data_IF_779292947998
#
_entry.id   IF_779292947998
#
_cell.length_a   1.000
_cell.length_b   1.000
_cell.length_c   1.000
_cell.angle_alpha   90.00
_cell.angle_beta   90.00
_cell.angle_gamma   90.00
#
_symmetry.space_group_name_H-M   'P 1'
#
loop_
_entity.id
_entity.type
_entity.pdbx_description
1 polymer ?
#
# COMPACT_ATOMS: atom_id res chain seq x y z
N UNK A 1 -18.94 16.05 -9.62
CA UNK A 1 -18.21 15.54 -10.42
C UNK A 1 -18.15 13.89 -9.82
N UNK A 2 -18.38 13.13 -11.25
CA UNK A 2 -18.46 11.32 -10.37
C UNK A 2 -17.15 11.15 -10.42
N UNK A 3 -16.75 10.52 -9.13
CA UNK A 3 -15.88 9.74 -8.96
C UNK A 3 -14.59 8.82 -9.72
N UNK A 4 -15.86 8.18 -10.79
CA UNK A 4 -15.18 7.36 -11.99
C UNK A 4 -13.85 8.19 -12.91
N UNK A 5 -14.75 9.91 -13.21
CA UNK A 5 -14.04 10.48 -13.69
C UNK A 5 -12.81 11.03 -13.24
N UNK A 6 -12.16 11.05 -11.69
CA UNK A 6 -11.13 11.99 -11.14
C UNK A 6 -9.98 10.78 -10.53
N UNK A 7 -10.31 8.89 -10.55
CA UNK A 7 -9.74 8.00 -11.03
C UNK A 7 -9.21 7.69 -12.57
N UNK A 8 -9.68 8.11 -13.39
CA UNK A 8 -9.51 7.47 -15.16
C UNK A 8 -8.66 8.87 -15.00
N UNK A 9 -8.73 9.83 -14.80
CA UNK A 9 -7.86 10.80 -14.90
C UNK A 9 -6.42 11.08 -14.34
N UNK A 10 -6.45 10.02 -12.89
CA UNK A 10 -4.85 9.61 -12.38
C UNK A 10 -4.60 8.66 -13.30
N UNK A 11 -5.41 7.48 -13.06
CA UNK A 11 -4.49 6.62 -14.04
C UNK A 11 -3.93 6.53 -15.29
N UNK A 12 -4.67 7.76 -16.15
CA UNK A 12 -3.79 8.28 -17.45
C UNK A 12 -2.52 8.73 -17.57
N UNK A 13 -1.82 9.32 -15.79
CA UNK A 13 -1.24 10.30 -15.91
C UNK A 13 0.16 9.78 -15.32
N UNK A 14 -0.20 8.72 -15.39
CA UNK A 14 1.09 7.38 -15.20
C UNK A 14 1.56 6.58 -15.44
N UNK A 15 0.91 6.55 -16.97
CA UNK A 15 1.53 5.82 -18.05
C UNK A 15 2.18 6.48 -19.03
N UNK A 16 2.81 7.98 -19.03
CA UNK A 16 3.40 8.53 -19.69
C UNK A 16 5.06 8.94 -19.16
N UNK A 17 5.65 8.15 -19.53
CA UNK A 17 7.35 8.10 -19.94
C UNK A 17 7.49 7.93 -21.32
N UNK A 18 7.23 8.98 -21.93
CA UNK A 18 7.95 9.58 -23.20
C UNK A 18 7.06 10.20 -24.35
N UNK A 19 7.19 11.53 -24.54
CA UNK A 19 6.61 12.25 -25.83
C UNK A 19 5.60 13.17 -25.68
N UNK A 20 5.59 14.27 -25.80
CA UNK A 20 4.67 15.72 -25.95
C UNK A 20 3.57 15.41 -25.40
N UNK A 21 3.38 16.84 -24.63
CA UNK A 21 1.89 17.30 -24.39
C UNK A 21 1.09 17.71 -24.75
N UNK A 22 -0.05 16.17 -24.56
CA UNK A 22 -1.69 17.20 -25.00
C UNK A 22 -2.66 17.15 -23.86
N UNK A 23 -2.26 18.53 -23.47
CA UNK A 23 -3.12 19.12 -23.14
C UNK A 23 -5.21 19.59 -23.34
N UNK A 24 -6.16 18.22 -22.53
CA UNK A 24 -7.58 18.30 -22.84
C UNK A 24 -7.93 19.12 -22.13
N UNK A 25 -8.24 20.46 -22.97
CA UNK A 25 -9.21 21.01 -21.83
C UNK A 25 -10.79 21.18 -22.18
N UNK A 26 -11.48 20.57 -20.94
CA UNK A 26 -12.39 21.04 -21.33
C UNK A 26 -13.19 22.23 -21.06
N UNK A 27 -14.16 22.78 -21.93
CA UNK A 27 -14.25 24.13 -22.02
C UNK A 27 -15.72 23.96 -21.30
N UNK A 28 -16.31 24.82 -20.32
CA UNK A 28 -17.40 24.59 -19.68
C UNK A 28 -17.72 25.79 -18.98
N UNK A 29 -18.63 26.85 -19.76
CA UNK A 29 -19.36 27.58 -19.63
C UNK A 29 -19.31 28.50 -18.53
N UNK A 30 -19.02 30.37 -19.18
CA UNK A 30 -18.76 31.54 -18.51
C UNK A 30 -19.89 31.57 -17.62
N UNK A 31 -18.84 31.65 -16.19
CA UNK A 31 -20.11 32.79 -15.50
C UNK A 31 -18.97 33.11 -13.77
N UNK A 32 -17.89 33.82 -14.28
CA UNK A 32 -17.46 34.43 -13.07
C UNK A 32 -16.75 33.46 -11.69
N UNK A 33 -16.04 34.23 -11.72
CA UNK A 33 -14.06 34.09 -10.79
C UNK A 33 -13.63 32.87 -11.54
N UNK A 34 -12.36 33.63 -12.33
CA UNK A 34 -11.41 33.03 -12.62
C UNK A 34 -10.58 32.45 -11.13
N UNK A 35 -10.85 31.62 -10.45
CA UNK A 35 -10.26 30.57 -9.84
C UNK A 35 -9.43 30.01 -10.63
N UNK A 36 -8.10 30.28 -10.60
CA UNK A 36 -7.10 29.32 -11.57
C UNK A 36 -7.24 27.89 -10.74
N UNK A 37 -7.71 26.84 -11.71
CA UNK A 37 -7.74 25.49 -10.69
C UNK A 37 -6.61 24.78 -10.91
N UNK A 38 -5.74 24.49 -10.13
CA UNK A 38 -4.15 24.15 -10.22
C UNK A 38 -4.55 23.28 -10.59
N UNK A 39 -3.70 22.21 -11.18
CA UNK A 39 -4.29 20.96 -11.13
C UNK A 39 -2.79 20.72 -10.00
N UNK A 40 -3.70 19.94 -9.28
CA UNK A 40 -2.29 19.31 -8.03
C UNK A 40 -1.47 17.90 -8.54
N UNK A 41 -0.70 17.82 -8.65
CA UNK A 41 -0.33 16.41 -8.71
C UNK A 41 0.45 15.29 -7.63
N UNK A 42 0.61 14.27 -7.44
CA UNK A 42 0.94 13.84 -6.32
C UNK A 42 1.10 12.36 -7.05
N UNK A 43 2.11 12.06 -6.91
CA UNK A 43 2.25 10.41 -7.35
C UNK A 43 2.47 9.50 -5.61
N UNK A 44 1.57 8.29 -5.88
CA UNK A 44 1.81 7.22 -5.23
C UNK A 44 3.10 6.31 -5.95
N UNK A 45 3.91 5.83 -5.38
CA UNK A 45 4.50 4.61 -5.64
C UNK A 45 4.19 3.46 -4.10
N UNK A 46 4.50 2.18 -4.89
CA UNK A 46 4.05 0.97 -3.85
C UNK A 46 5.22 -0.26 -4.01
N UNK A 47 4.97 -0.74 -3.41
CA UNK A 47 5.87 -2.18 -3.75
C UNK A 47 4.58 -2.82 -2.87
N UNK A 48 4.52 -4.17 -2.74
CA UNK A 48 3.50 -5.57 -2.23
C UNK A 48 4.91 -6.93 -2.25
N UNK A 49 4.77 -7.98 -1.59
CA UNK A 49 4.65 -9.11 -1.62
C UNK A 49 6.62 -9.01 -1.73
N UNK A 50 7.30 -8.07 -1.30
CA UNK A 50 9.13 -8.35 -1.67
C UNK A 50 9.59 -9.37 -1.20
N UNK A 51 8.96 -9.99 0.17
CA UNK A 51 9.36 -11.41 0.50
C UNK A 51 11.33 -11.56 0.36
N UNK A 52 11.46 -10.04 1.03
CA UNK A 52 13.42 -10.37 1.17
C UNK A 52 13.74 -10.33 0.10
N UNK A 53 13.69 -9.89 -0.86
CA UNK A 53 14.59 -10.04 -2.35
C UNK A 53 15.15 -8.68 -2.32
N UNK A 54 16.30 -8.99 -1.38
CA UNK A 54 17.36 -7.74 -1.51
C UNK A 54 18.09 -7.29 -2.93
N UNK A 55 18.94 -8.64 -3.47
CA UNK A 55 19.38 -8.81 -4.53
C UNK A 55 18.78 -9.03 -5.80
N UNK A 56 18.81 -8.43 -6.85
CA UNK A 56 18.30 -9.07 -8.23
C UNK A 56 17.96 -10.34 -8.35
N UNK A 57 16.54 -10.74 -9.29
CA UNK A 57 16.77 -12.10 -9.67
C UNK A 57 18.11 -12.60 -10.56
N UNK A 58 18.12 -14.03 -10.16
CA UNK A 58 19.30 -14.54 -10.92
C UNK A 58 19.62 -14.08 -12.04
N UNK A 59 20.64 -14.58 -13.08
CA UNK A 59 20.95 -13.75 -14.59
C UNK A 59 20.11 -15.04 -14.58
N UNK A 60 20.40 -16.41 -14.00
CA UNK A 60 19.39 -17.25 -15.22
C UNK A 60 17.95 -18.00 -14.50
N UNK A 61 17.34 -16.68 -14.22
CA UNK A 61 16.11 -16.94 -13.95
C UNK A 61 15.20 -17.04 -15.15
N UNK A 62 14.18 -18.28 -15.09
CA UNK A 62 13.36 -18.37 -15.99
C UNK A 62 12.29 -17.12 -16.76
N UNK A 63 11.91 -16.14 -15.73
CA UNK A 63 11.18 -15.00 -15.94
C UNK A 63 11.77 -13.56 -15.87
N UNK A 64 12.52 -13.51 -15.08
CA UNK A 64 13.03 -12.28 -14.48
C UNK A 64 14.08 -11.99 -14.67
N UNK A 65 15.14 -12.60 -15.30
CA UNK A 65 16.37 -13.23 -15.07
C UNK A 65 17.33 -10.89 -14.80
N UNK A 66 18.05 -10.82 -13.91
CA UNK A 66 18.88 -9.81 -13.31
C UNK A 66 17.65 -8.70 -13.36
N UNK A 67 16.10 -8.94 -13.14
CA UNK A 67 14.86 -7.57 -12.26
C UNK A 67 15.39 -7.69 -11.19
N UNK A 68 14.85 -6.18 -10.36
CA UNK A 68 14.33 -6.50 -8.93
C UNK A 68 15.14 -5.56 -8.55
N UNK A 69 15.42 -6.02 -7.14
CA UNK A 69 16.99 -5.49 -6.12
C UNK A 69 16.43 -4.16 -5.40
N UNK A 70 16.70 -4.08 -4.12
CA UNK A 70 16.65 -3.19 -3.38
C UNK A 70 17.09 -1.66 -3.98
N UNK A 71 18.86 -2.17 -4.60
CA UNK A 71 19.43 -1.20 -4.98
C UNK A 71 18.66 -0.10 -5.98
N UNK A 72 18.36 -1.43 -7.00
CA UNK A 72 17.55 -0.18 -8.14
C UNK A 72 16.21 -0.30 -7.64
N UNK A 73 15.51 -0.18 -7.24
CA UNK A 73 14.45 0.37 -6.69
C UNK A 73 14.67 1.76 -6.20
N UNK A 74 16.15 1.88 -5.44
CA UNK A 74 16.24 2.75 -4.43
C UNK A 74 16.44 4.25 -5.69
N UNK A 75 16.83 3.83 -6.63
CA UNK A 75 17.55 4.72 -7.72
C UNK A 75 16.17 4.69 -8.10
N UNK A 76 15.40 3.90 -9.06
CA UNK A 76 13.65 4.64 -9.34
C UNK A 76 13.17 5.53 -8.70
N UNK A 77 12.88 5.10 -6.75
CA UNK A 77 12.17 6.30 -5.85
C UNK A 77 12.97 7.34 -6.08
N UNK A 78 14.35 7.03 -5.90
CA UNK A 78 14.65 9.05 -5.85
C UNK A 78 14.57 9.37 -6.85
N UNK A 79 14.23 9.12 -8.58
CA UNK A 79 14.82 9.82 -9.90
C UNK A 79 13.44 10.28 -9.42
N UNK A 80 12.36 9.30 -9.54
CA UNK A 80 10.60 9.86 -9.54
C UNK A 80 10.04 11.08 -8.37
N UNK A 81 10.81 10.84 -7.06
CA UNK A 81 10.71 11.90 -6.41
C UNK A 81 11.54 13.19 -6.15
N UNK A 82 12.71 13.12 -7.79
CA UNK A 82 13.49 14.66 -7.99
C UNK A 82 12.45 14.98 -9.30
N UNK A 83 11.57 13.88 -9.91
CA UNK A 83 10.55 14.40 -10.76
C UNK A 83 9.25 15.17 -10.29
N UNK A 84 8.94 14.55 -9.07
CA UNK A 84 7.68 14.74 -8.61
C UNK A 84 8.08 14.69 -6.72
N UNK A 85 8.38 15.88 -6.24
CA UNK A 85 8.59 16.15 -4.95
C UNK A 85 7.44 15.78 -3.86
N UNK A 86 6.19 15.74 -4.91
CA UNK A 86 5.03 15.46 -3.90
C UNK A 86 4.46 13.67 -3.96
N UNK A 87 5.61 12.55 -3.70
CA UNK A 87 5.61 11.33 -3.75
C UNK A 87 5.04 10.90 -2.17
N UNK A 88 4.13 10.08 -1.98
CA UNK A 88 4.55 9.16 -1.06
C UNK A 88 4.55 7.41 -2.00
N UNK A 89 5.32 6.74 -1.01
CA UNK A 89 5.60 5.47 -1.19
C UNK A 89 5.39 4.67 0.11
N UNK A 90 4.80 3.28 -0.42
CA UNK A 90 3.98 2.19 0.16
C UNK A 90 4.31 1.17 0.11
N UNK A 91 3.80 0.39 1.22
CA UNK A 91 3.99 -1.19 1.08
C UNK A 91 3.19 -1.47 1.23
N UNK A 92 2.24 -3.00 0.47
CA UNK A 92 0.75 -3.77 0.66
C UNK A 92 1.12 -5.32 1.61
N UNK A 93 2.24 -5.17 2.62
CA UNK A 93 2.46 -6.33 3.23
C UNK A 93 3.41 -7.42 2.96
N UNK A 94 4.12 -9.01 3.09
CA UNK A 94 4.56 -9.82 2.82
C UNK A 94 5.99 -8.94 2.61
N UNK A 95 6.11 -8.14 3.72
CA UNK A 95 7.74 -7.75 3.75
C UNK A 95 8.75 -8.90 3.67
N UNK A 96 8.67 -9.56 4.41
CA UNK A 96 9.43 -10.89 5.58
C UNK A 96 9.10 -12.36 4.38
N UNK A 97 10.07 -13.29 4.53
CA UNK A 97 10.44 -14.43 4.47
C UNK A 97 10.18 -14.63 2.80
N UNK A 98 11.36 -15.58 2.11
CA UNK A 98 11.55 -15.99 1.09
C UNK A 98 12.83 -16.06 -0.07
N UNK A 99 13.95 -15.50 1.33
CA UNK A 99 15.34 -15.53 0.78
C UNK A 99 16.11 -15.66 2.06
N UNK A 100 17.18 -16.48 1.76
CA UNK A 100 18.52 -16.42 3.02
C UNK A 100 18.58 -15.24 3.98
N UNK A 101 18.08 -13.90 3.73
CA UNK A 101 18.32 -12.27 4.66
C UNK A 101 17.25 -12.63 5.63
N UNK A 102 16.12 -12.70 5.46
CA UNK A 102 15.11 -12.78 6.43
C UNK A 102 15.69 -14.26 7.84
N UNK A 103 16.17 -15.06 6.91
CA UNK A 103 16.17 -16.48 8.22
C UNK A 103 17.84 -15.98 9.02
N UNK A 104 18.52 -15.01 8.83
CA UNK A 104 19.62 -14.71 9.24
C UNK A 104 19.35 -13.12 10.02
N UNK A 105 18.85 -12.64 9.52
CA UNK A 105 18.27 -10.96 10.17
C UNK A 105 17.16 -10.91 10.52
N UNK A 106 15.73 -11.51 10.61
CA UNK A 106 15.06 -11.52 11.09
C UNK A 106 13.58 -10.65 10.71
N UNK A 107 14.10 -9.78 9.36
CA UNK A 107 13.49 -8.68 9.34
C UNK A 107 14.02 -7.44 9.48
N UNK A 108 14.90 -6.84 10.10
CA UNK A 108 16.03 -6.06 10.87
C UNK A 108 16.35 -5.40 9.07
N UNK A 109 17.10 -6.15 8.84
CA UNK A 109 17.61 -5.80 6.84
C UNK A 109 16.76 -5.03 6.29
N UNK A 110 15.28 -5.37 6.09
CA UNK A 110 14.25 -5.17 5.18
C UNK A 110 13.58 -3.70 5.41
N UNK A 111 13.29 -3.75 6.97
CA UNK A 111 12.81 -2.23 7.45
C UNK A 111 13.61 -1.08 7.46
N UNK A 112 15.35 -1.55 7.85
CA UNK A 112 16.33 -0.59 7.32
C UNK A 112 16.35 -0.28 6.19
N UNK A 113 16.45 -0.99 4.82
CA UNK A 113 16.39 -0.85 4.06
C UNK A 113 15.25 0.09 3.39
N UNK A 114 13.81 -0.42 3.56
CA UNK A 114 12.62 0.35 3.53
C UNK A 114 12.81 2.06 4.35
N UNK A 115 13.47 1.98 5.21
CA UNK A 115 13.58 3.19 6.02
C UNK A 115 14.41 4.21 5.03
N UNK A 116 15.44 3.55 4.95
CA UNK A 116 16.74 4.13 4.00
C UNK A 116 15.79 4.86 2.33
N UNK A 117 14.98 3.90 2.01
CA UNK A 117 13.98 4.42 0.70
C UNK A 117 13.27 5.17 1.24
N UNK A 118 12.83 5.50 2.80
CA UNK A 118 11.80 6.64 2.93
C UNK A 118 10.62 6.25 2.82
N UNK A 119 10.18 5.04 2.97
CA UNK A 119 8.64 4.32 2.98
C UNK A 119 8.23 5.13 4.02
N UNK A 120 6.47 5.50 3.76
CA UNK A 120 5.48 6.61 4.07
C UNK A 120 4.80 5.97 5.19
N UNK A 121 4.38 3.92 4.72
CA UNK A 121 3.42 3.21 5.32
C UNK A 121 4.12 2.02 5.14
N UNK A 122 3.10 1.19 5.74
CA UNK A 122 3.15 -0.44 5.32
C UNK A 122 1.89 -0.81 6.14
N UNK A 123 1.17 -1.82 5.61
CA UNK A 123 0.48 -2.71 5.98
C UNK A 123 1.06 -3.82 6.07
N UNK A 124 0.63 -5.13 6.88
CA UNK A 124 0.97 -6.32 7.22
C UNK A 124 0.49 -7.44 5.95
N UNK A 125 1.46 -8.25 5.30
CA UNK A 125 0.91 -9.22 5.27
C UNK A 125 1.17 -10.76 5.73
N UNK A 126 0.68 -12.33 5.33
CA UNK A 126 0.69 -13.25 6.54
C UNK A 126 2.37 -13.46 7.07
N UNK A 127 3.38 -13.31 5.98
CA UNK A 127 4.64 -13.83 6.22
C UNK A 127 5.15 -12.69 6.70
N UNK A 128 4.75 -11.89 7.33
CA UNK A 128 5.49 -10.79 8.47
C UNK A 128 5.24 -11.11 9.65
N UNK A 129 4.32 -11.96 9.89
CA UNK A 129 4.31 -12.90 11.22
C UNK A 129 4.97 -13.95 10.92
N UNK A 130 5.66 -14.56 10.31
CA UNK A 130 6.69 -15.35 10.06
C UNK A 130 7.83 -16.29 11.28
N UNK A 131 8.17 -14.56 11.64
CA UNK A 131 8.91 -14.66 13.34
C UNK A 131 7.90 -14.60 13.99
N UNK A 132 6.63 -14.55 14.30
CA UNK A 132 6.11 -14.42 15.45
C UNK A 132 5.68 -12.92 15.50
N UNK A 133 4.92 -12.53 16.45
CA UNK A 133 4.49 -11.15 16.59
C UNK A 133 5.44 -10.52 17.81
N UNK A 134 6.11 -11.54 18.44
CA UNK A 134 7.35 -11.04 19.31
C UNK A 134 8.50 -10.36 18.21
N UNK A 135 8.95 -11.53 17.18
CA UNK A 135 9.84 -11.06 15.98
C UNK A 135 9.42 -9.83 15.25
N UNK A 136 8.39 -9.86 15.43
CA UNK A 136 8.00 -8.44 14.43
C UNK A 136 8.18 -7.50 15.21
N UNK A 137 7.28 -7.13 16.55
CA UNK A 137 7.95 -5.94 17.10
C UNK A 137 9.21 -6.21 17.56
N UNK A 138 10.57 -7.00 17.90
CA UNK A 138 11.74 -6.68 18.25
C UNK A 138 12.24 -5.82 16.75
N UNK A 139 11.81 -5.82 15.52
CA UNK A 139 12.56 -5.15 14.48
C UNK A 139 11.64 -3.85 13.99
N UNK A 140 10.38 -3.69 14.32
CA UNK A 140 9.91 -2.58 14.07
C UNK A 140 10.78 -1.36 14.78
N UNK A 141 11.23 -1.29 15.79
CA UNK A 141 12.41 -0.29 16.09
C UNK A 141 13.38 -0.01 14.77
N UNK A 142 13.55 -0.78 13.89
CA UNK A 142 13.95 -0.39 12.87
C UNK A 142 13.70 0.48 11.78
N UNK A 143 12.34 0.68 12.09
CA UNK A 143 11.05 0.83 10.87
C UNK A 143 10.97 2.51 10.97
N UNK A 144 11.37 2.71 10.22
CA UNK A 144 11.08 4.62 10.34
C UNK A 144 9.83 5.06 9.45
N UNK A 145 8.67 4.01 9.00
CA UNK A 145 7.56 4.54 8.76
C UNK A 145 6.58 3.81 9.47
N UNK A 146 5.14 4.42 9.25
CA UNK A 146 4.09 3.62 10.15
C UNK A 146 3.64 2.37 9.97
N UNK A 147 3.27 1.28 10.67
CA UNK A 147 2.65 0.53 9.87
C UNK A 147 1.13 0.47 10.38
N UNK A 148 0.44 0.50 9.47
CA UNK A 148 -1.29 0.15 9.33
C UNK A 148 -1.86 -0.85 9.20
N UNK A 149 -2.78 -1.19 10.55
CA UNK A 149 -3.59 -2.32 10.24
C UNK A 149 -4.90 -1.92 10.79
N UNK A 150 -5.73 -2.40 10.16
CA UNK A 150 -7.04 -1.40 10.64
C UNK A 150 -7.99 -3.10 10.45
N UNK A 151 -7.66 -4.55 10.55
CA UNK A 151 -8.74 -5.25 10.75
C UNK A 151 -7.88 -6.79 11.50
N UNK A 152 -6.91 -5.91 12.08
CA UNK A 152 -6.40 -6.83 12.74
C UNK A 152 -6.45 -6.28 14.06
N UNK A 153 -7.04 -7.07 15.75
CA UNK A 153 -7.12 -6.96 16.60
C UNK A 153 -5.99 -6.93 17.52
N UNK A 154 -5.05 -6.58 18.14
CA UNK A 154 -4.21 -6.62 18.67
C UNK A 154 -4.15 -6.82 20.28
N UNK A 155 -5.10 -6.46 20.48
CA UNK A 155 -5.31 -5.91 22.23
C UNK A 155 -4.94 -8.07 22.77
N UNK A 156 -4.28 -7.28 24.00
CA UNK A 156 -4.05 -8.39 24.75
C UNK A 156 -2.66 -9.05 24.56
N UNK A 157 -2.31 -8.56 23.22
CA UNK A 157 -0.67 -8.66 22.64
C UNK A 157 0.79 -7.88 22.22
N UNK A 158 1.44 -8.36 22.70
CA UNK A 158 2.71 -7.53 22.65
C UNK A 158 2.84 -6.59 21.16
N UNK A 159 1.59 -6.36 20.55
CA UNK A 159 1.64 -5.53 19.16
C UNK A 159 0.65 -4.35 19.91
N UNK A 160 0.05 -4.80 20.82
CA UNK A 160 -0.97 -3.71 21.55
C UNK A 160 -0.25 -2.15 21.52
N UNK A 161 -1.06 -1.32 20.49
CA UNK A 161 -0.90 0.25 20.17
C UNK A 161 0.33 0.42 19.56
N UNK A 162 0.97 -0.90 19.07
CA UNK A 162 2.30 -0.05 17.86
C UNK A 162 2.24 -0.05 16.55
N UNK A 163 0.78 -0.53 15.89
CA UNK A 163 0.16 0.28 15.06
C UNK A 163 -0.89 1.57 14.63
N UNK A 164 -0.88 1.66 13.56
CA UNK A 164 -2.25 2.71 13.28
C UNK A 164 -3.42 1.97 12.49
N UNK A 165 -4.88 2.01 12.96
CA UNK A 165 -6.00 1.77 12.03
C UNK A 165 -5.73 2.22 11.13
N UNK A 166 -5.20 3.78 11.11
CA UNK A 166 -4.93 4.79 9.60
C UNK A 166 -4.55 5.63 10.19
N UNK A 167 -3.95 6.59 8.85
CA UNK A 167 -2.82 7.39 9.02
C UNK A 167 -3.45 8.80 7.89
N UNK A 168 -3.25 10.27 7.94
CA UNK A 168 -3.75 11.05 7.10
C UNK A 168 -1.97 11.50 6.57
N UNK A 169 -2.12 11.83 5.11
CA UNK A 169 -0.89 12.68 4.72
C UNK A 169 -1.53 13.71 4.80
N UNK A 170 -0.49 14.78 4.40
CA UNK A 170 -1.05 16.13 4.19
C UNK A 170 0.12 16.10 3.26
N UNK A 171 -0.17 16.82 1.79
CA UNK A 171 1.06 16.75 0.46
C UNK A 171 0.06 17.27 -0.26
N UNK A 172 1.01 18.62 -0.59
CA UNK A 172 0.78 19.96 -1.23
C UNK A 172 -1.15 20.25 -1.05
N UNK A 173 -1.65 20.56 0.12
CA UNK A 173 -2.82 20.86 0.95
C UNK A 173 -3.76 19.75 0.07
N UNK A 174 -3.46 18.61 -0.38
CA UNK A 174 -4.35 17.26 -0.13
C UNK A 174 -4.70 16.50 1.16
N UNK A 175 -5.18 16.36 1.16
CA UNK A 175 -5.29 15.00 2.97
C UNK A 175 -5.46 14.05 2.07
N UNK A 176 -4.48 12.75 2.24
CA UNK A 176 -4.91 11.67 1.65
C UNK A 176 -4.65 10.26 2.95
N UNK A 177 -6.18 9.76 3.00
CA UNK A 177 -6.38 9.02 4.45
C UNK A 177 -5.79 7.30 4.15
N UNK A 178 -4.92 7.09 4.39
CA UNK A 178 -4.66 5.55 4.09
C UNK A 178 -5.15 4.69 5.57
N UNK A 179 -5.26 3.58 5.42
CA UNK A 179 -5.81 2.42 5.74
C UNK A 179 -5.86 0.78 5.33
N UNK A 180 -5.57 0.01 5.77
CA UNK A 180 -4.69 -1.06 6.39
C UNK A 180 -5.73 -2.30 5.92
N UNK A 181 -5.91 -3.07 5.28
CA UNK A 181 -5.93 -4.53 5.28
C UNK A 181 -5.43 -5.86 5.15
N UNK A 182 -4.88 -6.88 6.30
CA UNK A 182 -4.32 -8.33 6.18
C UNK A 182 -5.56 -9.36 6.11
N UNK A 183 -5.28 -10.36 5.62
CA UNK A 183 -5.63 -11.26 5.28
C UNK A 183 -5.87 -12.23 6.65
N UNK A 184 -6.70 -13.15 6.41
CA UNK A 184 -7.08 -13.97 7.44
C UNK A 184 -6.01 -14.81 7.87
N UNK A 185 -5.11 -14.47 9.09
CA UNK A 185 -4.06 -15.71 9.34
C UNK A 185 -4.33 -16.99 9.36
N UNK A 186 -5.48 -17.57 10.25
CA UNK A 186 -6.16 -18.59 10.66
C UNK A 186 -5.89 -19.59 9.05
N UNK A 187 -4.79 -20.60 9.03
CA UNK A 187 -4.41 -22.14 7.64
C UNK A 187 -3.72 -21.13 7.10
N UNK A 188 -2.48 -20.16 7.16
CA UNK A 188 -1.59 -19.44 6.57
C UNK A 188 -0.61 -19.37 7.68
N UNK A 189 -0.89 -18.94 8.48
CA UNK A 189 0.14 -18.98 9.72
C UNK A 189 -0.25 -19.88 11.19
N UNK A 190 0.41 -20.17 11.97
CA UNK A 190 -0.08 -20.96 12.79
C UNK A 190 0.13 -20.22 14.07
N UNK A 191 -0.71 -20.70 14.70
CA UNK A 191 -2.10 -20.17 15.82
C UNK A 191 -0.39 -19.29 17.10
N UNK A 192 0.50 -20.25 17.29
CA UNK A 192 1.45 -19.86 18.14
C UNK A 192 2.21 -19.03 17.98
N UNK A 193 2.03 -17.80 16.54
CA UNK A 193 3.26 -16.94 16.22
C UNK A 193 2.25 -16.27 16.25
N UNK A 194 0.35 -15.91 15.95
CA UNK A 194 0.08 -14.49 15.56
C UNK A 194 -0.59 -14.47 17.08
N UNK A 195 -0.74 -15.94 18.31
CA UNK A 195 -1.37 -15.94 19.40
C UNK A 195 -2.84 -15.00 19.39
N UNK A 196 -3.04 -14.03 20.41
CA UNK A 196 -4.50 -13.70 20.67
C UNK A 196 -4.73 -12.58 19.53
N UNK A 197 -3.91 -12.11 18.86
CA UNK A 197 -4.65 -11.30 17.43
C UNK A 197 -5.82 -11.78 17.12
N UNK A 198 -6.71 -10.87 16.73
CA UNK A 198 -8.09 -11.15 16.16
C UNK A 198 -7.81 -10.99 14.40
N UNK A 199 -8.77 -11.72 14.54
CA UNK A 199 -9.32 -10.68 12.91
C UNK A 199 -10.72 -10.37 12.84
N UNK A 200 -10.98 -9.27 11.87
CA UNK A 200 -11.86 -8.16 12.02
C UNK A 200 -12.11 -8.71 10.61
N UNK A 201 -14.17 -8.33 10.54
CA UNK A 201 -14.41 -8.65 9.23
C UNK A 201 -14.20 -7.58 8.75
N UNK A 202 -12.97 -7.57 7.38
CA UNK A 202 -12.48 -6.98 6.12
C UNK A 202 -13.40 -6.12 5.39
N UNK A 203 -14.51 -6.19 5.55
CA UNK A 203 -15.84 -5.41 4.34
C UNK A 203 -16.21 -4.47 5.42
N UNK A 204 -16.50 -5.00 7.23
CA UNK A 204 -17.18 -3.80 8.30
C UNK A 204 -15.99 -2.80 8.45
N UNK A 205 -14.93 -3.27 8.74
CA UNK A 205 -13.70 -2.36 8.73
C UNK A 205 -13.60 -0.97 7.46
N UNK A 206 -13.29 -1.62 6.41
CA UNK A 206 -13.29 -0.94 5.48
C UNK A 206 -14.43 0.00 5.10
N UNK A 207 -15.53 0.06 5.45
CA UNK A 207 -16.89 1.12 5.50
C UNK A 207 -16.90 1.48 6.46
N UNK A 208 -16.20 1.44 7.63
CA UNK A 208 -16.02 2.15 9.01
C UNK A 208 -14.82 3.14 8.25
N UNK A 209 -13.61 2.36 7.93
CA UNK A 209 -12.73 3.31 7.50
C UNK A 209 -12.58 4.39 6.69
N UNK A 210 -13.35 4.31 5.58
CA UNK A 210 -13.79 5.19 4.55
C UNK A 210 -14.16 6.14 4.73
N UNK A 211 -15.47 5.94 5.82
CA UNK A 211 -16.56 7.01 6.53
C UNK A 211 -15.62 8.23 7.42
N UNK A 212 -14.53 7.19 8.00
CA UNK A 212 -13.95 7.71 9.08
C UNK A 212 -12.94 8.88 8.24
N UNK A 213 -12.00 8.07 7.37
CA UNK A 213 -11.25 9.20 6.78
C UNK A 213 -11.98 10.29 5.94
N UNK A 214 -13.04 10.06 5.53
CA UNK A 214 -13.97 11.05 4.69
C UNK A 214 -14.89 12.05 5.63
N UNK A 215 -15.32 11.40 6.22
CA UNK A 215 -16.40 12.06 7.05
C UNK A 215 -15.79 12.88 8.45
N UNK A 216 -14.75 12.50 8.82
CA UNK A 216 -14.10 13.18 10.41
C UNK A 216 -12.78 13.24 9.95
N UNK A 217 -12.28 13.05 9.18
CA UNK A 217 -10.70 13.55 8.70
C UNK A 217 -10.62 14.63 7.72
N UNK A 218 -11.90 14.43 6.77
CA UNK A 218 -11.93 14.98 6.09
C UNK A 218 -10.86 15.34 4.73
N UNK A 219 -10.91 13.73 4.76
CA UNK A 219 -9.33 13.36 3.62
C UNK A 219 -10.36 13.82 2.05
N UNK A 220 -9.28 13.98 1.05
CA UNK A 220 -9.92 14.25 -0.13
C UNK A 220 -9.34 13.30 -0.93
N UNK A 221 -9.17 11.91 -0.67
CA UNK A 221 -8.42 11.14 -1.45
C UNK A 221 -8.34 10.21 0.27
N UNK A 222 -8.71 8.51 -0.38
CA UNK A 222 -8.96 7.44 1.00
C UNK A 222 -8.23 6.14 0.23
N UNK A 223 -7.24 5.76 0.49
CA UNK A 223 -6.59 4.80 -0.18
C UNK A 223 -6.02 3.71 1.03
N UNK A 224 -7.02 2.14 0.30
CA UNK A 224 -6.71 1.09 0.94
C UNK A 224 -5.18 -0.06 0.73
N UNK A 225 -4.33 0.29 1.73
CA UNK A 225 -3.01 -0.68 1.43
C UNK A 225 -4.02 -2.23 1.73
N UNK A 226 -3.86 -3.46 0.62
CA UNK A 226 -4.90 -4.45 0.74
C UNK A 226 -4.06 -5.37 1.03
N UNK A 227 -4.03 -6.15 2.16
CA UNK A 227 -3.03 -7.65 1.36
C UNK A 227 -4.23 -8.90 1.85
N UNK A 228 -5.17 -8.46 1.16
CA UNK A 228 -6.11 -9.62 1.17
C UNK A 228 -6.12 -10.65 -0.32
N UNK A 229 -5.46 -10.09 -1.28
CA UNK A 229 -5.33 -10.45 -2.53
C UNK A 229 -6.07 -10.29 -3.40
N UNK A 230 -6.16 -10.21 -4.72
CA UNK A 230 -6.58 -9.71 -5.53
C UNK A 230 -8.31 -10.39 -6.17
N UNK A 231 -7.95 -11.78 -6.45
CA UNK A 231 -8.72 -12.81 -6.77
C UNK A 231 -9.32 -13.47 -6.13
N UNK A 232 -9.85 -14.56 -5.67
CA UNK A 232 -9.77 -15.95 -5.52
C UNK A 232 -11.44 -16.24 -5.91
N UNK A 233 -11.23 -18.06 -6.48
CA UNK A 233 -12.63 -18.71 -7.19
C UNK A 233 -13.03 -19.20 -6.11
N UNK A 234 -13.14 -19.01 -5.07
CA UNK A 234 -14.15 -18.78 -3.93
C UNK A 234 -14.55 -17.37 -2.90
N UNK A 235 -15.65 -17.78 -2.35
CA UNK A 235 -16.04 -16.71 -1.81
C UNK A 235 -15.20 -16.20 -0.48
N UNK A 236 -14.20 -15.86 -0.68
CA UNK A 236 -13.19 -15.23 0.61
C UNK A 236 -13.10 -13.86 0.00
N UNK A 237 -13.27 -12.99 0.95
CA UNK A 237 -12.96 -11.56 0.65
C UNK A 237 -11.57 -11.44 -0.07
N UNK A 238 -11.38 -10.30 -0.96
CA UNK A 238 -10.50 -9.79 -1.95
C UNK A 238 -10.43 -8.27 -2.04
N UNK A 239 -9.65 -8.03 -2.77
CA UNK A 239 -9.66 -6.81 -3.44
C UNK A 239 -10.88 -5.76 -4.22
N UNK A 240 -11.07 -7.34 -5.21
CA UNK A 240 -12.45 -6.80 -5.90
C UNK A 240 -13.78 -6.99 -4.78
N UNK A 241 -13.75 -7.76 -3.71
CA UNK A 241 -15.20 -7.73 -2.86
C UNK A 241 -15.13 -6.01 -2.22
N UNK A 242 -13.90 -5.30 -1.78
CA UNK A 242 -13.56 -4.11 -1.54
C UNK A 242 -14.06 -3.59 -2.25
N UNK A 243 -13.62 -3.52 -3.67
CA UNK A 243 -13.73 -1.98 -4.25
C UNK A 243 -15.75 -1.93 -4.84
N UNK A 244 -15.99 -3.45 -4.90
CA UNK A 244 -17.53 -3.56 -5.09
C UNK A 244 -18.16 -2.78 -4.17
N UNK A 245 -17.63 -3.03 -2.56
CA UNK A 245 -18.73 -2.78 -1.08
C UNK A 245 -18.24 -1.46 -0.66
N UNK A 246 -17.33 -0.79 -1.08
CA UNK A 246 -16.62 0.44 -0.42
C UNK A 246 -17.05 1.57 -1.69
N UNK A 247 -17.67 3.22 -1.19
CA UNK A 247 -18.40 3.65 -1.95
C UNK A 247 -16.97 4.73 -2.07
N UNK A 248 -16.32 5.31 -0.78
CA UNK A 248 -15.28 6.36 -0.45
C UNK A 248 -13.50 5.75 -0.64
N UNK A 249 -13.29 4.50 -0.73
CA UNK A 249 -11.96 4.22 -1.08
C UNK A 249 -12.34 4.93 -2.38
N UNK A 250 -10.95 5.36 -2.77
CA UNK A 250 -10.93 6.03 -4.43
C UNK A 250 -9.61 4.95 -5.00
N UNK A 251 -8.54 4.23 -4.25
CA UNK A 251 -7.66 3.26 -4.78
C UNK A 251 -7.19 2.05 -3.85
N UNK A 252 -6.95 0.76 -4.65
CA UNK A 252 -6.88 -0.24 -3.77
C UNK A 252 -5.53 -0.84 -4.26
N UNK A 253 -4.39 -0.69 -3.46
CA UNK A 253 -3.34 -1.17 -3.92
C UNK A 253 -2.76 -2.39 -2.96
N UNK A 254 -3.18 -3.68 -3.84
CA UNK A 254 -3.01 -5.08 -3.15
C UNK A 254 -1.93 -6.02 -3.19
N UNK A 255 -1.64 -6.70 -2.38
CA UNK A 255 -0.45 -8.18 -2.87
C UNK A 255 -1.44 -9.46 -2.17
N UNK A 256 -0.40 -10.19 -1.65
CA UNK A 256 -0.90 -11.83 -1.33
C UNK A 256 -1.10 -13.05 -2.49
N UNK A 257 -1.81 -12.59 -3.18
CA UNK A 257 -2.17 -13.34 -4.67
C UNK A 257 -0.55 -13.51 -5.61
N UNK A 258 0.30 -12.36 -5.85
CA UNK A 258 1.32 -12.33 -6.77
C UNK A 258 0.53 -11.33 -8.02
N UNK A 259 -0.44 -11.11 -8.08
CA UNK A 259 -1.16 -11.11 -9.38
C UNK A 259 -0.55 -10.13 -10.03
N UNK A 260 0.06 -9.49 -11.26
CA UNK A 260 0.92 -8.63 -12.13
C UNK A 260 -0.01 -8.54 -12.78
N UNK A 261 -0.46 -7.02 -13.13
CA UNK A 261 -1.40 -6.04 -13.57
C UNK A 261 -0.55 -5.18 -14.63
N UNK A 262 -0.86 -5.13 -15.39
CA UNK A 262 -0.06 -4.38 -16.37
C UNK A 262 -1.21 -2.58 -16.30
N UNK A 263 -2.27 -2.72 -16.07
CA UNK A 263 -3.67 -1.98 -16.31
C UNK A 263 -4.41 -1.92 -15.19
N UNK A 264 -4.47 -0.48 -14.44
CA UNK A 264 -5.46 -0.73 -13.26
C UNK A 264 -6.48 -1.03 -13.69
N UNK A 265 -7.44 -2.01 -12.31
CA UNK A 265 -9.04 -2.29 -12.64
C UNK A 265 -9.80 -0.78 -12.47
N UNK A 266 -10.41 -0.56 -12.69
CA UNK A 266 -11.68 0.58 -13.08
C UNK A 266 -13.21 -0.01 -12.71
#
# INVERSE_FOLDING_TARGET
MERRNFVRNIGAGALFLGLGGVSYAFDRDKNKDKIKKYKKHITILHTNDTHSHIDPMPSDDPHYPDKGGVARRAVLVEQVRRENPNTLLFDAGDIFQGTPYFNYYGGELEFRLMSMLKYDAATFGNHDFDNGIEGLLFQMPHAKFDFISSNYDFTNTVLEGKTKPYKVFEVDEVRIGVYGLGVELKGLVTKELYKETKYLDPVEIALDMEKKLRKNEKCDIVICLSHLGFQYRTDKVCDLTIAKKTYETDLIIGGHTHTFMSEPVI
#
